data_IF_066835547434
#
_entry.id   IF_066835547434
#
_cell.length_a   1.000
_cell.length_b   1.000
_cell.length_c   1.000
_cell.angle_alpha   90.00
_cell.angle_beta   90.00
_cell.angle_gamma   90.00
#
_symmetry.space_group_name_H-M   'P 1'
#
loop_
_entity.id
_entity.type
_entity.pdbx_description
1 polymer ?
#
# COMPACT_ATOMS: atom_id res chain seq x y z
N UNK A 1 59.01 50.49 -16.78
CA UNK A 1 57.87 50.70 -15.93
C UNK A 1 57.08 48.60 -15.81
N UNK A 2 57.48 47.96 -15.10
CA UNK A 2 56.62 46.53 -15.42
C UNK A 2 54.85 46.59 -14.19
N UNK A 3 54.66 46.22 -15.06
CA UNK A 3 52.69 45.98 -14.49
C UNK A 3 52.85 44.48 -13.83
N UNK A 4 52.75 44.20 -13.28
CA UNK A 4 52.26 42.87 -12.47
C UNK A 4 50.93 42.91 -11.79
N UNK A 5 50.65 41.79 -13.12
CA UNK A 5 49.20 41.32 -12.67
C UNK A 5 48.73 40.38 -11.41
N UNK A 6 48.06 40.51 -10.81
CA UNK A 6 47.18 39.64 -9.40
C UNK A 6 46.42 39.13 -10.43
N UNK A 7 46.53 37.75 -10.47
CA UNK A 7 45.65 36.53 -10.58
C UNK A 7 44.85 36.54 -9.34
N UNK A 8 44.10 36.53 -9.29
CA UNK A 8 42.89 36.32 -7.84
C UNK A 8 41.99 34.73 -8.38
N UNK A 9 42.37 33.83 -7.54
CA UNK A 9 41.77 32.90 -8.31
C UNK A 9 40.71 32.33 -7.01
N UNK A 10 39.33 32.26 -7.80
CA UNK A 10 38.63 31.98 -6.49
C UNK A 10 37.93 31.00 -6.68
N UNK A 11 38.17 30.26 -5.14
CA UNK A 11 37.39 28.87 -5.19
C UNK A 11 36.54 28.65 -5.10
N UNK A 12 35.62 28.27 -5.63
CA UNK A 12 34.27 27.62 -5.73
C UNK A 12 34.43 26.18 -4.82
N UNK A 13 34.16 26.47 -4.14
CA UNK A 13 33.23 25.08 -3.36
C UNK A 13 32.18 24.75 -3.56
N UNK A 14 32.03 23.60 -4.33
CA UNK A 14 31.05 23.30 -4.62
C UNK A 14 30.20 22.19 -3.46
N UNK A 15 29.69 22.51 -1.94
CA UNK A 15 29.38 21.77 -1.40
C UNK A 15 28.16 20.93 -2.03
N UNK A 16 28.79 19.62 -2.24
CA UNK A 16 27.80 18.56 -2.38
C UNK A 16 26.42 18.99 -1.12
N UNK A 17 25.36 18.48 -1.75
CA UNK A 17 24.42 18.12 -1.33
C UNK A 17 24.15 17.02 -0.46
N UNK A 18 24.37 17.48 1.00
CA UNK A 18 23.82 16.11 2.15
C UNK A 18 23.02 15.52 1.38
N UNK A 19 22.56 14.25 1.14
CA UNK A 19 21.65 13.25 1.18
C UNK A 19 21.17 13.19 2.57
N UNK A 20 20.31 13.51 2.87
CA UNK A 20 19.84 13.41 4.17
C UNK A 20 18.60 11.81 3.67
N UNK A 21 18.86 10.77 4.66
CA UNK A 21 17.92 9.60 4.21
C UNK A 21 16.42 10.38 4.41
N UNK A 22 15.74 10.14 3.42
CA UNK A 22 14.34 10.66 4.10
C UNK A 22 13.30 10.33 5.15
N UNK A 23 13.10 10.80 5.88
CA UNK A 23 12.00 10.44 6.88
C UNK A 23 10.76 10.34 7.41
N UNK A 24 10.44 9.32 7.00
CA UNK A 24 9.37 9.11 7.44
C UNK A 24 8.59 8.81 8.56
N UNK A 25 7.60 8.70 8.57
CA UNK A 25 6.11 8.22 9.86
C UNK A 25 5.63 7.70 8.94
N UNK A 26 5.02 6.06 9.74
CA UNK A 26 4.22 5.02 9.36
C UNK A 26 3.42 4.91 10.59
N UNK A 27 1.71 5.26 9.98
CA UNK A 27 0.38 4.86 10.98
C UNK A 27 -0.23 4.07 10.11
N UNK A 28 -0.69 2.83 10.74
CA UNK A 28 -1.85 1.85 10.34
C UNK A 28 -3.05 2.19 10.72
N UNK A 29 -3.83 3.09 10.02
CA UNK A 29 -5.31 2.97 10.73
C UNK A 29 -6.41 1.98 10.40
N UNK A 30 -7.31 1.68 11.19
CA UNK A 30 -8.25 0.57 11.22
C UNK A 30 -9.17 1.26 10.71
N UNK A 31 -10.02 1.11 9.93
CA UNK A 31 -10.75 1.72 9.28
C UNK A 31 -12.62 0.66 9.36
N UNK A 32 -12.38 -0.59 9.92
CA UNK A 32 -13.14 -1.40 9.40
C UNK A 32 -12.89 -2.89 10.81
N UNK A 33 -13.94 -4.14 10.27
CA UNK A 33 -13.59 -5.30 10.81
C UNK A 33 -14.56 -5.98 9.91
N UNK A 34 -14.07 -7.15 9.41
CA UNK A 34 -15.13 -8.38 8.91
C UNK A 34 -14.85 -9.31 9.81
N UNK A 35 -15.86 -9.97 10.52
CA UNK A 35 -15.95 -10.72 10.95
C UNK A 35 -15.77 -11.91 11.20
N UNK A 36 -15.22 -13.20 11.61
CA UNK A 36 -15.48 -14.42 11.62
C UNK A 36 -15.35 -14.74 9.90
N UNK A 37 -14.10 -14.42 9.11
CA UNK A 37 -13.79 -14.76 8.08
C UNK A 37 -13.31 -15.61 8.12
N UNK A 38 -13.43 -16.87 6.66
CA UNK A 38 -12.78 -18.15 7.05
C UNK A 38 -11.10 -18.04 6.62
N UNK A 39 -10.67 -18.37 7.69
CA UNK A 39 -9.10 -18.29 7.52
C UNK A 39 -8.54 -19.07 6.18
N UNK A 40 -9.13 -19.77 5.12
CA UNK A 40 -8.98 -20.55 4.23
C UNK A 40 -8.56 -19.71 3.13
N UNK A 41 -9.60 -18.41 3.32
CA UNK A 41 -9.57 -17.66 1.98
C UNK A 41 -8.05 -16.38 2.55
N UNK A 42 -7.85 -16.43 3.32
CA UNK A 42 -6.50 -15.73 4.00
C UNK A 42 -5.08 -16.41 3.84
N UNK A 43 -5.06 -18.35 4.14
CA UNK A 43 -3.62 -18.73 4.19
C UNK A 43 -4.20 -19.87 3.83
N UNK A 44 -3.52 -20.29 2.53
CA UNK A 44 -4.11 -22.06 1.44
C UNK A 44 -3.82 -23.22 2.58
N UNK A 45 -5.03 -23.79 2.53
CA UNK A 45 -4.55 -25.42 3.30
C UNK A 45 -4.84 -24.90 5.10
N UNK A 46 -5.37 -24.08 5.19
CA UNK A 46 -5.93 -23.65 6.71
C UNK A 46 -7.46 -24.47 6.93
N UNK A 47 -7.93 -24.85 7.70
CA UNK A 47 -8.90 -25.38 7.96
C UNK A 47 -10.00 -24.74 7.70
N UNK A 48 -11.23 -25.51 7.26
CA UNK A 48 -12.31 -24.34 6.56
C UNK A 48 -13.32 -23.86 7.83
N UNK A 49 -12.99 -25.20 8.51
CA UNK A 49 -13.93 -24.04 10.11
C UNK A 49 -13.44 -23.26 10.96
N UNK A 50 -11.70 -23.02 10.62
CA UNK A 50 -11.20 -21.80 11.28
C UNK A 50 -11.46 -20.54 10.63
N UNK A 51 -12.26 -19.59 11.90
CA UNK A 51 -12.21 -18.38 11.44
C UNK A 51 -11.70 -17.41 12.24
N UNK A 52 -11.53 -16.08 11.62
CA UNK A 52 -11.23 -15.10 12.48
C UNK A 52 -11.59 -13.33 11.73
N UNK A 53 -12.10 -12.55 12.62
CA UNK A 53 -11.83 -11.11 12.42
C UNK A 53 -10.41 -10.91 11.92
N UNK A 54 -11.07 -9.95 10.78
CA UNK A 54 -10.01 -9.37 10.15
C UNK A 54 -9.86 -7.92 10.25
N UNK A 55 -8.87 -7.22 10.27
CA UNK A 55 -8.40 -5.39 10.44
C UNK A 55 -8.97 -5.38 8.95
N UNK A 56 -9.79 -4.14 8.49
CA UNK A 56 -10.28 -3.32 7.25
C UNK A 56 -8.55 -2.42 7.17
N UNK A 57 -7.58 -2.32 6.81
CA UNK A 57 -6.61 -1.10 7.02
C UNK A 57 -6.44 -0.28 6.01
N UNK A 58 -5.95 0.66 5.94
CA UNK A 58 -4.93 1.41 5.13
C UNK A 58 -3.51 2.04 5.78
N UNK A 59 -2.75 2.40 5.22
CA UNK A 59 -1.67 3.13 5.90
C UNK A 59 -1.28 4.90 5.44
N UNK A 60 -1.51 5.90 6.24
CA UNK A 60 -0.87 6.64 6.65
C UNK A 60 0.46 7.18 6.49
N UNK A 61 1.46 7.66 5.60
CA UNK A 61 2.98 7.92 5.55
C UNK A 61 3.33 9.17 5.27
N UNK A 62 3.64 9.80 6.72
CA UNK A 62 4.13 11.36 6.58
C UNK A 62 5.47 11.75 6.95
N UNK A 63 6.07 12.63 5.75
CA UNK A 63 7.53 12.53 5.27
C UNK A 63 7.92 13.19 4.66
N UNK A 64 8.89 14.19 4.04
CA UNK A 64 8.94 15.29 3.13
C UNK A 64 7.99 16.02 2.49
N UNK A 65 7.46 16.79 3.57
CA UNK A 65 6.63 17.48 2.77
C UNK A 65 5.14 17.06 2.49
N UNK A 66 5.21 15.47 2.57
CA UNK A 66 3.82 14.40 1.48
C UNK A 66 3.13 14.28 3.11
N UNK A 67 1.83 14.20 2.84
CA UNK A 67 0.79 12.81 3.45
C UNK A 67 0.06 12.01 2.02
N UNK A 68 0.77 10.96 2.50
CA UNK A 68 0.91 10.19 0.96
C UNK A 68 -0.15 8.53 1.88
N UNK A 69 -1.16 8.36 1.25
CA UNK A 69 -1.77 6.78 1.37
C UNK A 69 -1.29 5.42 0.81
N UNK A 70 -0.90 4.57 1.57
CA UNK A 70 -1.30 3.20 0.86
C UNK A 70 -2.46 2.70 1.02
N UNK A 71 -3.45 2.44 0.14
CA UNK A 71 -4.60 1.98 0.11
C UNK A 71 -5.71 3.42 0.59
N UNK A 72 -6.78 3.01 0.12
CA UNK A 72 -7.49 3.77 0.29
C UNK A 72 -9.34 3.75 1.61
N UNK A 73 -9.22 2.18 1.45
CA UNK A 73 -10.56 1.62 1.62
C UNK A 73 -11.71 1.74 1.17
N UNK A 74 -12.46 1.55 1.48
CA UNK A 74 -13.82 2.16 0.77
C UNK A 74 -14.87 3.03 1.58
N UNK A 75 -15.91 2.78 0.57
CA UNK A 75 -17.56 3.31 1.46
C UNK A 75 -18.58 3.03 0.68
N UNK A 76 -18.54 2.24 -0.39
CA UNK A 76 -19.97 2.14 -1.26
C UNK A 76 -20.52 0.82 -0.61
N UNK A 77 -22.14 1.20 -0.12
CA UNK A 77 -23.07 -0.20 0.66
C UNK A 77 -22.61 -0.90 0.38
N UNK A 78 -23.30 -1.70 -0.82
CA UNK A 78 -22.79 -3.06 -1.41
C UNK A 78 -21.81 -3.62 -0.80
N UNK A 79 -20.95 -3.09 -0.03
CA UNK A 79 -19.74 -3.92 0.59
C UNK A 79 -19.90 -4.11 1.81
N UNK A 80 -20.91 -3.47 2.17
CA UNK A 80 -21.45 -3.92 3.96
C UNK A 80 -21.78 -4.21 4.08
N UNK A 81 -22.84 -4.92 3.57
CA UNK A 81 -23.93 -6.12 3.10
C UNK A 81 -23.05 -7.65 2.90
N UNK A 82 -22.31 -7.60 2.06
CA UNK A 82 -21.33 -8.98 1.09
C UNK A 82 -20.68 -9.40 1.76
N UNK A 83 -19.84 -8.29 3.04
CA UNK A 83 -18.98 -8.91 3.67
C UNK A 83 -19.65 -7.94 5.39
N UNK A 84 -20.21 -8.18 5.81
CA UNK A 84 -20.63 -7.82 7.45
C UNK A 84 -19.66 -6.87 7.94
N UNK A 85 -19.44 -6.06 7.26
CA UNK A 85 -18.33 -5.19 7.89
C UNK A 85 -19.24 -4.25 9.21
N UNK A 86 -18.11 -4.57 10.34
CA UNK A 86 -18.50 -3.68 11.54
C UNK A 86 -17.30 -2.78 12.23
N UNK A 87 -17.88 -2.07 12.90
CA UNK A 87 -16.81 -1.10 13.73
C UNK A 87 -16.37 0.03 12.24
N UNK A 88 -16.76 0.35 11.43
CA UNK A 88 -16.98 0.85 10.41
C UNK A 88 -16.72 2.24 10.56
N UNK A 89 -15.69 2.96 10.23
CA UNK A 89 -15.47 4.35 10.26
C UNK A 89 -14.65 4.94 8.77
N UNK A 90 -15.51 5.69 7.64
CA UNK A 90 -15.17 6.41 6.91
C UNK A 90 -14.15 6.90 6.64
N UNK A 91 -13.23 6.52 4.98
CA UNK A 91 -11.53 6.27 5.28
C UNK A 91 -11.13 7.77 5.28
N UNK A 92 -11.74 9.12 4.48
CA UNK A 92 -11.98 10.24 5.10
C UNK A 92 -12.08 10.36 6.47
N UNK A 93 -12.76 10.50 6.86
CA UNK A 93 -13.28 10.51 8.56
C UNK A 93 -12.11 10.29 9.29
N UNK A 94 -11.36 9.05 9.14
CA UNK A 94 -10.35 7.96 9.68
C UNK A 94 -9.13 8.69 9.51
N UNK A 95 -8.65 9.08 8.47
CA UNK A 95 -7.96 10.21 7.73
C UNK A 95 -7.72 11.39 9.16
N UNK A 96 -8.77 12.43 8.98
CA UNK A 96 -9.33 13.43 10.12
C UNK A 96 -8.52 12.95 11.42
N UNK A 97 -9.51 11.86 11.82
CA UNK A 97 -8.75 11.34 13.03
C UNK A 97 -7.49 11.43 13.55
N UNK A 98 -7.01 10.92 12.47
CA UNK A 98 -5.09 10.84 11.95
C UNK A 98 -4.38 12.38 11.98
N UNK A 99 -5.49 13.33 12.37
CA UNK A 99 -5.09 14.40 12.34
C UNK A 99 -4.77 15.26 11.16
N UNK A 100 -5.12 15.27 10.06
CA UNK A 100 -4.23 15.24 8.38
C UNK A 100 -6.03 15.37 7.93
N UNK A 101 -6.34 16.51 6.88
CA UNK A 101 -7.30 16.88 6.01
C UNK A 101 -7.33 16.13 5.03
N UNK A 102 -8.45 14.98 4.75
CA UNK A 102 -8.39 14.57 3.13
C UNK A 102 -8.21 14.95 1.82
N UNK A 103 -8.58 16.86 1.92
CA UNK A 103 -7.41 17.22 1.49
C UNK A 103 -6.47 17.52 1.26
N UNK A 104 -5.42 17.29 2.05
CA UNK A 104 -4.33 17.15 1.84
C UNK A 104 -3.27 16.09 1.91
N UNK A 105 -3.97 15.28 1.61
CA UNK A 105 -3.61 13.98 1.15
C UNK A 105 -2.91 14.35 -0.28
N UNK A 106 -1.58 13.58 -0.37
CA UNK A 106 -0.45 14.21 -1.65
C UNK A 106 -0.31 13.12 -2.96
N UNK A 107 -0.43 12.42 -2.15
CA UNK A 107 -0.26 10.94 -2.61
C UNK A 107 -1.40 9.41 -2.24
N UNK A 108 -1.54 9.13 -3.02
CA UNK A 108 -2.19 7.64 -2.75
C UNK A 108 -1.50 6.64 -4.03
N UNK A 109 -0.55 5.77 -2.82
CA UNK A 109 0.01 4.00 -4.05
C UNK A 109 -1.28 3.60 -3.56
N UNK A 110 -1.77 2.82 -4.58
CA UNK A 110 -2.43 1.61 -4.89
C UNK A 110 -2.03 0.48 -4.70
N UNK A 111 -1.90 -0.57 -3.92
CA UNK A 111 -1.35 -1.72 -3.61
C UNK A 111 -2.13 -2.79 -4.87
N UNK A 112 -3.42 -2.69 -5.26
CA UNK A 112 -3.97 -3.24 -6.09
C UNK A 112 -5.28 -2.99 -6.33
N UNK A 113 -6.28 -3.49 -7.50
CA UNK A 113 -7.44 -2.74 -7.44
C UNK A 113 -8.55 -3.46 -7.00
N UNK A 114 -8.82 -4.23 -6.07
CA UNK A 114 -10.01 -4.68 -4.80
C UNK A 114 -10.75 -3.50 -4.03
N UNK A 115 -11.61 -3.77 -4.19
CA UNK A 115 -12.95 -2.44 -3.67
C UNK A 115 -12.27 -2.19 -2.24
N UNK A 116 -11.91 -3.09 -0.93
CA UNK A 116 -11.52 -2.53 0.14
C UNK A 116 -10.21 -1.63 0.20
N UNK A 117 -9.55 -1.31 -1.05
CA UNK A 117 -7.97 -0.88 -1.42
C UNK A 117 -8.26 0.44 -2.19
N UNK A 118 -9.07 0.33 -3.21
CA UNK A 118 -8.87 1.61 -4.25
C UNK A 118 -10.40 2.15 -3.60
N UNK A 119 -11.65 1.74 -3.14
CA UNK A 119 -13.04 1.94 -3.52
C UNK A 119 -13.13 3.60 -2.43
N UNK A 120 -11.95 4.12 -2.36
CA UNK A 120 -12.03 5.25 -1.12
C UNK A 120 -11.28 6.53 -2.13
N UNK A 121 -10.77 6.15 -3.14
CA UNK A 121 -10.03 6.95 -3.86
C UNK A 121 -10.38 8.33 -4.14
N UNK A 122 -12.00 8.24 -4.72
CA UNK A 122 -12.80 9.69 -4.64
C UNK A 122 -12.67 10.19 -3.09
N UNK A 123 -12.21 10.09 -2.31
CA UNK A 123 -12.59 11.12 -0.81
C UNK A 123 -11.12 11.74 -0.77
N UNK A 124 -10.26 11.52 -1.61
CA UNK A 124 -9.00 11.94 -2.19
C UNK A 124 -8.77 12.81 -2.85
N UNK A 125 -9.20 13.90 -3.36
CA UNK A 125 -9.62 14.63 -4.67
C UNK A 125 -8.23 15.65 -5.05
N UNK A 126 -7.50 15.60 -3.90
CA UNK A 126 -6.09 16.50 -4.53
C UNK A 126 -5.00 15.74 -5.05
N UNK A 127 -5.55 14.27 -4.25
CA UNK A 127 -3.71 12.92 -4.52
C UNK A 127 -3.37 12.86 -5.60
N UNK A 128 -2.39 12.43 -5.95
CA UNK A 128 -1.93 11.86 -7.11
C UNK A 128 -2.49 10.18 -6.76
N UNK A 129 -2.52 9.53 -7.76
CA UNK A 129 -2.73 7.99 -7.49
C UNK A 129 -1.50 7.59 -8.53
N UNK A 130 -0.86 6.54 -7.91
CA UNK A 130 -0.12 5.46 -8.16
C UNK A 130 -0.65 4.25 -8.26
N UNK A 131 -0.75 3.17 -9.41
CA UNK A 131 -1.00 1.86 -9.63
C UNK A 131 0.30 1.15 -10.68
N UNK A 132 0.04 -0.20 -10.69
CA UNK A 132 0.86 -0.51 -11.30
C UNK A 132 -0.12 -0.98 -12.80
N UNK A 133 1.00 -0.19 -13.81
CA UNK A 133 0.46 -0.34 -14.93
C UNK A 133 -0.14 -1.41 -15.97
N UNK A 134 0.48 -2.93 -15.48
CA UNK A 134 -0.25 -3.94 -15.93
C UNK A 134 -1.42 -4.31 -14.83
N UNK A 135 -1.42 -3.74 -13.92
CA UNK A 135 -2.66 -3.63 -13.04
C UNK A 135 -3.92 -2.89 -13.68
N UNK A 136 -3.76 -1.67 -13.69
CA UNK A 136 -4.56 -0.84 -14.75
C UNK A 136 -5.11 -1.36 -15.98
N UNK A 137 -3.83 -1.82 -16.74
CA UNK A 137 -4.18 -2.41 -18.20
C UNK A 137 -5.48 -3.18 -17.97
N UNK A 138 -5.09 -4.44 -17.26
CA UNK A 138 -5.85 -6.01 -16.75
C UNK A 138 -6.85 -5.58 -16.94
N UNK A 139 -7.56 -4.09 -15.64
CA UNK A 139 -8.84 -4.32 -15.00
C UNK A 139 -9.91 -3.22 -15.90
N UNK A 140 -8.84 -2.81 -16.61
CA UNK A 140 -9.66 -1.58 -17.75
C UNK A 140 -10.02 -2.37 -19.11
N UNK A 141 -9.61 -3.51 -19.12
CA UNK A 141 -10.01 -4.28 -20.47
C UNK A 141 -10.38 -6.09 -20.18
N UNK A 142 -9.14 -6.41 -20.11
CA UNK A 142 -9.27 -7.88 -20.37
C UNK A 142 -10.23 -8.87 -19.31
N UNK A 143 -9.66 -8.52 -18.13
CA UNK A 143 -10.47 -8.90 -17.00
C UNK A 143 -12.02 -8.85 -16.90
N UNK A 144 -13.10 -8.38 -18.40
CA UNK A 144 -14.23 -8.05 -18.16
C UNK A 144 -14.96 -8.86 -19.37
N UNK A 145 -13.82 -9.25 -20.25
CA UNK A 145 -14.07 -9.97 -21.21
C UNK A 145 -13.70 -11.82 -21.15
N UNK A 146 -13.75 -12.84 -22.05
CA UNK A 146 -14.27 -14.36 -21.77
C UNK A 146 -12.69 -14.79 -21.32
N UNK A 147 -12.94 -15.23 -20.35
CA UNK A 147 -11.84 -15.69 -19.41
C UNK A 147 -11.34 -14.81 -18.73
N UNK A 148 -11.71 -13.74 -18.42
CA UNK A 148 -11.22 -12.77 -17.29
C UNK A 148 -11.38 -12.72 -15.93
N UNK A 149 -10.92 -12.83 -14.71
CA UNK A 149 -11.18 -12.33 -13.62
C UNK A 149 -11.04 -11.11 -12.92
N UNK A 150 -12.25 -11.18 -12.63
CA UNK A 150 -12.68 -9.78 -12.10
C UNK A 150 -13.86 -9.63 -10.25
N UNK A 151 -13.06 -10.90 -9.92
CA UNK A 151 -13.68 -11.34 -8.55
C UNK A 151 -13.09 -9.80 -7.55
N UNK A 152 -14.09 -9.33 -6.78
CA UNK A 152 -13.46 -7.96 -5.83
C UNK A 152 -13.55 -6.96 -6.17
N UNK A 153 -13.51 -6.35 -7.57
CA UNK A 153 -13.38 -5.50 -8.89
C UNK A 153 -14.94 -4.83 -8.55
N UNK A 154 -14.71 -3.58 -8.29
CA UNK A 154 -15.97 -2.57 -8.34
C UNK A 154 -15.71 -1.67 -9.67
N UNK A 155 -17.18 -2.02 -10.80
CA UNK A 155 -16.80 -1.22 -11.40
C UNK A 155 -16.58 0.47 -11.59
N UNK A 156 -17.67 1.05 -10.52
CA UNK A 156 -17.91 2.49 -10.25
C UNK A 156 -16.12 3.11 -9.71
N UNK A 157 -15.37 1.89 -8.86
CA UNK A 157 -14.11 2.52 -8.50
C UNK A 157 -13.37 2.31 -9.88
N UNK A 158 -13.30 1.27 -11.01
CA UNK A 158 -12.69 1.27 -12.06
C UNK A 158 -13.09 2.88 -12.71
N UNK A 159 -14.36 3.46 -13.08
CA UNK A 159 -14.64 4.15 -13.54
C UNK A 159 -14.11 5.82 -12.86
N UNK A 160 -14.03 5.57 -11.32
CA UNK A 160 -13.44 6.93 -10.62
C UNK A 160 -11.50 6.79 -11.12
N UNK A 161 -11.24 5.65 -11.09
CA UNK A 161 -9.41 5.54 -11.74
C UNK A 161 -9.09 5.88 -12.88
N UNK A 162 -10.67 5.85 -14.17
CA UNK A 162 -10.28 6.46 -15.40
C UNK A 162 -10.46 8.00 -15.32
N UNK A 163 -10.91 8.69 -14.63
CA UNK A 163 -11.55 10.10 -14.05
C UNK A 163 -10.26 10.35 -13.48
N UNK A 164 -9.65 9.75 -12.83
CA UNK A 164 -7.94 10.17 -12.32
C UNK A 164 -7.18 10.10 -13.51
N UNK A 165 -7.13 9.43 -14.06
CA UNK A 165 -5.87 9.29 -15.31
C UNK A 165 -6.69 10.44 -16.25
N UNK A 166 -7.89 10.55 -16.79
CA UNK A 166 -8.18 11.61 -17.91
C UNK A 166 -7.78 13.37 -17.11
N UNK A 167 -7.75 13.45 -15.34
CA UNK A 167 -7.62 14.38 -14.74
C UNK A 167 -5.56 14.82 -15.29
N UNK A 168 -4.95 14.04 -15.58
CA UNK A 168 -3.58 13.57 -15.25
C UNK A 168 -3.01 13.51 -13.89
N UNK A 169 -4.38 12.79 -12.97
CA UNK A 169 -4.16 12.35 -11.72
C UNK A 169 -3.66 10.93 -11.42
N UNK A 170 -3.44 10.41 -12.04
CA UNK A 170 -2.84 9.24 -12.35
C UNK A 170 -1.75 9.01 -12.66
N UNK A 171 -0.52 7.86 -12.12
CA UNK A 171 0.97 7.48 -12.60
C UNK A 171 0.55 5.90 -12.69
N UNK A 172 1.24 5.87 -14.01
CA UNK A 172 1.51 4.42 -13.94
C UNK A 172 2.80 3.80 -13.58
N UNK A 173 3.16 2.94 -12.79
CA UNK A 173 4.08 2.30 -12.38
C UNK A 173 4.44 1.17 -13.30
N UNK A 174 5.48 1.09 -14.49
CA UNK A 174 6.33 0.29 -15.22
C UNK A 174 7.36 -0.80 -14.14
N UNK A 175 7.12 -2.17 -13.94
CA UNK A 175 7.61 -2.98 -13.46
C UNK A 175 7.92 -2.84 -11.59
N UNK A 176 8.78 -3.64 -11.14
CA UNK A 176 9.61 -4.06 -10.67
C UNK A 176 10.40 -3.26 -10.19
N UNK A 177 10.68 -3.11 -8.30
CA UNK A 177 11.70 -2.59 -8.08
C UNK A 177 11.78 -1.16 -8.38
N UNK A 178 10.58 -0.25 -8.35
CA UNK A 178 10.61 1.44 -8.57
C UNK A 178 10.51 2.17 -7.82
N UNK A 179 11.39 3.55 -7.37
CA UNK A 179 11.28 4.93 -6.46
C UNK A 179 10.15 4.91 -7.08
N UNK A 180 9.15 5.66 -6.41
CA UNK A 180 8.23 6.48 -6.94
C UNK A 180 7.80 8.10 -6.36
N UNK A 181 8.76 7.77 -4.96
CA UNK A 181 8.52 9.15 -4.23
C UNK A 181 10.06 8.94 -3.54
N UNK A 182 11.08 9.64 -3.28
CA UNK A 182 12.11 10.09 -2.47
C UNK A 182 12.05 8.80 -1.39
N UNK A 183 12.75 7.88 -1.33
CA UNK A 183 12.25 7.00 0.13
C UNK A 183 11.22 5.69 0.17
N UNK A 184 10.30 6.11 -1.05
CA UNK A 184 9.53 5.19 -1.24
C UNK A 184 9.62 4.34 -2.39
N UNK A 185 9.53 3.03 -2.29
CA UNK A 185 9.83 2.09 -3.35
C UNK A 185 8.93 0.88 -3.50
N UNK A 186 8.66 0.92 -4.59
CA UNK A 186 7.18 -0.52 -4.68
C UNK A 186 7.90 -1.69 -5.45
N UNK A 187 7.47 -2.82 -5.14
CA UNK A 187 7.61 -4.06 -5.73
C UNK A 187 6.63 -4.51 -5.90
N UNK A 188 6.39 -5.37 -7.45
CA UNK A 188 5.89 -6.20 -7.84
C UNK A 188 5.50 -7.53 -6.72
N UNK A 189 4.53 -7.68 -6.46
CA UNK A 189 4.41 -8.76 -5.32
C UNK A 189 3.64 -10.34 -5.77
N UNK A 190 2.81 -10.82 -5.04
CA UNK A 190 2.66 -12.10 -5.15
C UNK A 190 1.81 -12.24 -5.74
N UNK A 191 0.93 -11.68 -7.01
CA UNK A 191 -0.01 -11.95 -7.42
C UNK A 191 -1.01 -12.19 -6.77
N UNK A 192 -1.58 -11.57 -5.86
CA UNK A 192 -2.94 -11.50 -4.90
C UNK A 192 -4.20 -11.41 -6.08
N UNK A 193 -3.71 -10.07 -6.95
CA UNK A 193 -4.35 -9.53 -8.13
C UNK A 193 -3.30 -9.85 -9.23
N UNK A 194 -3.77 -9.40 -10.92
CA UNK A 194 -3.29 -9.43 -11.83
C UNK A 194 -1.59 -8.94 -11.55
N UNK A 195 -1.22 -8.01 -10.92
CA UNK A 195 -0.40 -7.06 -10.74
C UNK A 195 0.18 -6.23 -9.70
N UNK A 196 -0.54 -7.27 -8.33
CA UNK A 196 -0.33 -6.17 -7.21
C UNK A 196 0.92 -6.18 -6.74
N UNK A 197 0.78 -4.94 -5.68
CA UNK A 197 2.41 -4.80 -5.77
C UNK A 197 2.37 -4.47 -3.86
N UNK A 198 3.62 -4.22 -3.39
CA UNK A 198 3.99 -4.05 -2.14
C UNK A 198 4.84 -2.85 -2.10
N UNK A 199 5.14 -2.18 -0.38
CA UNK A 199 5.99 -1.06 -0.64
C UNK A 199 6.77 -1.26 0.06
N UNK A 200 8.11 -0.46 -0.03
CA UNK A 200 8.90 0.10 0.96
C UNK A 200 9.48 1.27 1.58
N UNK A 201 9.18 1.66 2.88
CA UNK A 201 9.08 2.81 2.92
C UNK A 201 10.82 2.67 3.62
N UNK A 202 11.54 3.88 3.89
CA UNK A 202 12.58 4.14 4.04
C UNK A 202 12.26 5.67 5.34
N UNK A 203 13.41 5.26 6.36
CA UNK A 203 12.54 6.08 7.49
C UNK A 203 14.08 6.10 8.76
N UNK A 204 14.03 6.14 9.95
CA UNK A 204 15.26 6.14 10.70
C UNK A 204 14.54 4.14 11.00
N UNK A 205 13.38 3.71 10.53
CA UNK A 205 13.68 2.44 10.09
C UNK A 205 13.08 2.19 8.94
N UNK A 206 13.50 0.87 8.30
CA UNK A 206 12.73 0.33 7.23
C UNK A 206 11.68 -0.35 7.55
N UNK A 207 10.46 -0.21 6.99
CA UNK A 207 9.38 -0.86 6.86
C UNK A 207 8.99 -1.31 5.39
N UNK A 208 8.26 -2.69 5.30
CA UNK A 208 7.88 -3.23 4.00
C UNK A 208 6.31 -3.34 4.68
N UNK A 209 5.37 -2.57 3.56
CA UNK A 209 3.85 -3.00 3.90
C UNK A 209 3.34 -3.38 2.79
N UNK A 210 2.93 -4.55 3.51
CA UNK A 210 2.88 -6.04 1.92
C UNK A 210 1.27 -6.12 1.60
N UNK A 211 0.31 -5.04 2.09
CA UNK A 211 -0.67 -5.16 1.71
C UNK A 211 -1.49 -6.42 1.49
N UNK A 212 -2.37 -6.63 0.76
CA UNK A 212 -2.78 -8.10 0.64
C UNK A 212 -1.97 -9.28 -0.22
N UNK A 213 -0.97 -8.83 -0.65
CA UNK A 213 0.24 -9.73 -0.96
C UNK A 213 1.08 -10.54 0.06
N UNK A 214 0.58 -10.21 1.32
CA UNK A 214 0.37 -11.19 2.59
C UNK A 214 -0.67 -10.69 3.45
N UNK A 215 -1.52 -11.51 4.01
CA UNK A 215 -2.75 -11.23 4.77
C UNK A 215 -2.06 -11.01 6.37
N UNK A 216 -1.28 -12.12 6.59
CA UNK A 216 -1.49 -12.43 8.17
C UNK A 216 0.00 -12.75 8.70
N UNK A 217 0.49 -12.32 10.20
CA UNK A 217 1.65 -12.49 10.00
C UNK A 217 1.88 -14.15 10.04
N UNK A 218 0.66 -14.75 10.34
CA UNK A 218 0.79 -16.39 9.92
C UNK A 218 1.47 -16.46 8.65
N UNK A 219 0.81 -16.52 7.78
CA UNK A 219 2.04 -16.31 6.52
C UNK A 219 3.11 -16.53 6.51
N UNK A 220 3.80 -15.29 6.77
CA UNK A 220 5.40 -14.99 7.07
C UNK A 220 5.60 -16.19 7.76
N UNK A 221 4.92 -16.05 9.34
CA UNK A 221 5.79 -17.10 10.26
C UNK A 221 5.88 -18.78 9.38
N UNK A 222 5.09 -19.27 9.05
CA UNK A 222 4.52 -20.76 8.51
C UNK A 222 4.88 -20.47 7.36
N UNK A 223 5.27 -19.73 6.68
CA UNK A 223 5.99 -19.26 5.26
C UNK A 223 4.63 -20.14 3.93
N UNK A 224 3.26 -19.97 4.18
CA UNK A 224 2.30 -20.61 3.88
C UNK A 224 1.53 -19.21 2.64
N UNK A 225 1.01 -19.85 1.58
CA UNK A 225 0.99 -18.77 0.59
C UNK A 225 -0.42 -18.23 1.13
N UNK A 226 -1.03 -16.91 0.07
CA UNK A 226 -2.16 -16.44 0.42
C UNK A 226 -2.79 -16.93 -1.00
N UNK A 227 -4.24 -17.17 -0.81
CA UNK A 227 -4.53 -17.51 -1.92
C UNK A 227 -4.07 -16.34 -3.25
N UNK A 228 -4.26 -16.78 -4.18
CA UNK A 228 -3.40 -16.13 -5.42
C UNK A 228 -4.21 -15.88 -6.79
N UNK A 229 -3.88 -14.87 -7.24
CA UNK A 229 -4.74 -14.51 -9.15
C UNK A 229 -5.14 -15.99 -9.89
N UNK A 230 -3.86 -16.79 -9.85
CA UNK A 230 -3.53 -18.36 -10.00
C UNK A 230 -2.99 -18.92 -9.23
N UNK A 231 -3.77 -20.19 -8.66
CA UNK A 231 -3.26 -21.20 -7.65
C UNK A 231 -1.52 -21.16 -8.17
N UNK A 232 -1.27 -21.98 -9.40
CA UNK A 232 0.03 -21.85 -9.48
C UNK A 232 0.94 -20.98 -9.34
N UNK A 233 0.96 -19.83 -9.02
CA UNK A 233 1.80 -18.64 -8.44
C UNK A 233 2.12 -18.99 -6.86
N UNK A 234 1.51 -20.00 -6.28
CA UNK A 234 1.78 -20.39 -4.69
C UNK A 234 3.38 -19.86 -4.07
N UNK A 235 4.09 -20.82 -4.90
CA UNK A 235 5.30 -20.84 -5.03
C UNK A 235 6.13 -19.23 -5.05
N UNK A 236 5.50 -18.52 -6.12
CA UNK A 236 5.92 -17.12 -5.67
C UNK A 236 5.59 -16.12 -5.52
N UNK A 237 4.55 -16.36 -4.31
CA UNK A 237 4.06 -16.07 -2.81
C UNK A 237 5.03 -15.75 -1.82
N UNK A 238 5.66 -17.54 -1.37
CA UNK A 238 6.43 -17.76 -0.54
C UNK A 238 7.41 -16.97 -0.91
N UNK A 239 8.19 -16.94 -2.00
CA UNK A 239 9.38 -16.02 -2.50
C UNK A 239 9.18 -14.68 -2.13
N UNK A 240 8.18 -14.06 -2.67
CA UNK A 240 8.02 -12.60 -2.13
C UNK A 240 7.93 -12.19 -0.73
N UNK A 241 8.03 -13.48 0.40
CA UNK A 241 7.84 -13.36 1.67
C UNK A 241 9.05 -13.25 1.95
N UNK A 242 9.80 -14.15 1.31
CA UNK A 242 11.39 -14.27 1.63
C UNK A 242 12.31 -12.64 1.35
N UNK A 243 11.68 -12.30 0.10
CA UNK A 243 11.98 -10.95 -0.27
C UNK A 243 11.45 -9.70 0.42
N UNK A 244 10.30 -9.92 0.96
CA UNK A 244 9.85 -8.75 1.67
C UNK A 244 10.35 -8.88 3.14
N UNK A 245 11.17 -10.05 3.86
CA UNK A 245 11.85 -9.56 4.76
C UNK A 245 13.22 -9.77 4.54
N UNK A 246 14.02 -9.81 3.47
CA UNK A 246 14.93 -9.23 3.29
C UNK A 246 15.21 -7.69 3.28
N UNK A 247 14.23 -6.92 1.86
CA UNK A 247 13.68 -6.05 2.04
C UNK A 247 13.79 -4.69 3.45
N UNK A 248 12.88 -5.69 4.00
CA UNK A 248 12.45 -5.25 5.91
C UNK A 248 13.87 -5.27 6.84
N UNK A 249 14.84 -5.76 6.52
CA UNK A 249 16.22 -6.26 7.17
C UNK A 249 15.79 -7.07 8.62
N UNK A 250 14.51 -6.93 8.89
CA UNK A 250 13.90 -7.66 10.51
C UNK A 250 12.44 -7.41 10.29
N UNK A 251 12.22 -8.92 10.46
CA UNK A 251 10.82 -9.60 10.10
C UNK A 251 9.83 -8.99 10.64
N UNK A 252 9.73 -8.17 11.96
CA UNK A 252 8.98 -7.45 12.38
C UNK A 252 8.49 -5.78 11.60
N UNK A 253 9.23 -5.78 10.77
CA UNK A 253 9.19 -4.85 9.93
C UNK A 253 8.40 -4.82 8.50
N UNK A 254 8.17 -6.08 8.47
CA UNK A 254 7.27 -6.37 7.75
C UNK A 254 6.18 -6.83 8.42
N UNK A 255 5.05 -5.62 7.47
CA UNK A 255 3.13 -5.49 8.51
C UNK A 255 1.85 -6.08 7.11
N UNK A 256 1.62 -6.88 7.74
CA UNK A 256 0.50 -7.53 6.44
C UNK A 256 -0.73 -6.52 6.71
N UNK A 257 -0.98 -7.51 5.25
CA UNK A 257 -2.71 -6.02 5.18
C UNK A 257 -3.80 -6.15 6.39
N UNK A 258 -3.92 -7.22 6.71
CA UNK A 258 -5.16 -7.90 7.30
C UNK A 258 -5.37 -8.35 8.47
N UNK A 259 -3.78 -8.18 9.38
CA UNK A 259 -4.03 -8.84 10.72
C UNK A 259 -3.87 -7.93 11.72
N UNK A 260 -4.95 -8.33 12.73
CA UNK A 260 -5.06 -7.74 13.74
C UNK A 260 -4.30 -7.23 15.05
N UNK A 261 -3.28 -8.85 14.51
CA UNK A 261 -2.56 -8.37 15.53
C UNK A 261 -1.23 -7.09 15.29
N UNK A 262 -1.12 -6.42 14.23
CA UNK A 262 -0.62 -5.46 13.86
C UNK A 262 -1.24 -3.91 15.15
N UNK A 263 -2.17 -3.97 15.37
CA UNK A 263 -2.74 -2.81 16.61
C UNK A 263 -2.24 -3.38 18.19
N UNK A 264 -1.34 -4.87 18.19
CA UNK A 264 -1.04 -5.20 19.47
C UNK A 264 0.61 -5.25 19.56
N UNK A 265 1.19 -5.15 18.54
CA UNK A 265 2.45 -5.60 18.28
C UNK A 265 3.06 -3.85 17.92
N UNK A 266 2.01 -3.22 17.55
CA UNK A 266 2.50 -1.64 17.84
C UNK A 266 1.68 -0.60 18.31
N UNK A 267 2.45 0.24 19.39
CA UNK A 267 2.07 1.22 19.80
C UNK A 267 0.77 1.96 19.39
N UNK A 268 -0.62 1.96 19.84
CA UNK A 268 -2.05 1.52 19.21
C UNK A 268 -2.49 2.70 19.93
N UNK A 269 -3.51 3.86 19.39
CA UNK A 269 -4.61 4.73 20.07
C UNK A 269 -5.67 4.61 19.40
N UNK A 270 -6.59 4.25 19.72
CA UNK A 270 -7.74 3.78 19.50
C UNK A 270 -7.90 2.98 17.94
N UNK A 271 -7.76 3.63 16.98
CA UNK A 271 -7.64 2.69 15.67
C UNK A 271 -6.20 3.19 14.76
N UNK A 272 -5.78 3.64 15.68
CA UNK A 272 -4.35 3.92 14.88
C UNK A 272 -3.43 3.19 15.62
N UNK A 273 -2.11 2.35 14.71
CA UNK A 273 -0.95 1.84 15.11
C UNK A 273 0.49 2.58 14.44
N UNK A 274 0.99 3.29 15.77
CA UNK A 274 1.73 3.65 15.32
C UNK A 274 3.09 2.86 14.69
N UNK A 275 3.93 3.03 13.63
CA UNK A 275 4.80 2.49 13.15
C UNK A 275 6.03 3.58 13.62
N UNK A 276 7.25 3.45 13.84
CA UNK A 276 7.95 4.11 14.43
C UNK A 276 8.84 4.36 12.93
#
# INVERSE_FOLDING_TARGET
>A
MKATAFIISTLVLFLAPFSTTPNYSIEAIRYGTIPQLPVSGLVVGAPENEKMDIAMVFWLIRGEGRNILLDTGFHRERWFENFKVTDFLRPDEAVRQAGVDPAQITDVILSHAHWDHMGGIDLFPQATIWIQKDEYAYYMGPAWQEGGKHGGIDPDDLSNLLLRNTQGKLRLIDGDNREIIPGIRVFVGARHTFASQYIRVEGNQVFVLASDNCYLYRNLETRTAIPTFDPADADGNVKAFDRMLSLAGAPEHVVPGHDPLMFKRFPTKGRIAKMK
#
